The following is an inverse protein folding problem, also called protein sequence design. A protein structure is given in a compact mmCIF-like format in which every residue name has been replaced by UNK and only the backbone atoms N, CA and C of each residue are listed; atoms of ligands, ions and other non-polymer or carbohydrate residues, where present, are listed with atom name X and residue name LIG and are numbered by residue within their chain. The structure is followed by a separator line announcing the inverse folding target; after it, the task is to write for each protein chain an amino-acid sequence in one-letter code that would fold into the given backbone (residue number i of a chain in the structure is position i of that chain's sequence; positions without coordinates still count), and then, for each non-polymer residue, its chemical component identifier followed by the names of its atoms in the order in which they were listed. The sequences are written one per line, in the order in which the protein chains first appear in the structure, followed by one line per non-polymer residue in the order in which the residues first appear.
data_IF_082233570428
#
_entry.id   IF_082233570428
#
_cell.length_a   1.000
_cell.length_b   1.000
_cell.length_c   1.000
_cell.angle_alpha   90.00
_cell.angle_beta   90.00
_cell.angle_gamma   90.00
#
_symmetry.space_group_name_H-M   'P 1'
#
loop_
_entity.id
_entity.type
_entity.pdbx_description
1 polymer ?
#
# COMPACT_ATOMS: atom_id res chain seq x y z
N UNK A 1 15.30 15.34 2.91
CA UNK A 1 14.56 14.79 1.20
C UNK A 1 13.09 14.23 1.75
N UNK A 2 13.01 13.18 2.65
CA UNK A 2 11.80 12.27 3.13
C UNK A 2 10.94 13.02 3.80
N UNK A 3 10.71 14.16 4.52
CA UNK A 3 9.77 15.09 5.04
C UNK A 3 9.38 15.78 3.70
N UNK A 4 9.82 16.12 2.76
CA UNK A 4 9.28 17.12 1.47
C UNK A 4 8.58 15.83 0.47
N UNK A 5 8.96 14.86 0.29
CA UNK A 5 8.60 14.04 -0.47
C UNK A 5 7.55 13.26 0.08
N UNK A 6 7.45 12.71 1.54
CA UNK A 6 6.66 12.31 2.81
C UNK A 6 4.65 12.70 2.27
N UNK A 7 4.51 13.95 1.82
CA UNK A 7 3.43 14.54 1.47
C UNK A 7 2.40 13.96 0.67
N UNK A 8 3.36 13.81 -0.27
CA UNK A 8 2.85 13.06 -1.73
C UNK A 8 2.89 11.33 -1.77
N UNK A 9 3.47 11.25 -1.07
CA UNK A 9 3.09 9.73 -0.67
C UNK A 9 1.86 9.64 -0.10
N UNK A 10 1.51 10.14 1.07
CA UNK A 10 0.64 9.81 1.73
C UNK A 10 -0.73 10.57 1.11
N UNK A 11 -0.61 11.36 0.29
CA UNK A 11 -1.80 12.22 -0.33
C UNK A 11 -2.33 10.46 -2.12
N UNK A 12 -1.42 10.28 -2.52
CA UNK A 12 -1.79 8.69 -3.21
C UNK A 12 -2.15 7.89 -2.55
N UNK A 13 -1.01 7.46 -1.24
CA UNK A 13 -1.52 6.05 -0.70
C UNK A 13 -2.88 6.59 -0.30
N UNK A 14 -3.65 7.06 0.42
CA UNK A 14 -5.05 7.84 1.22
C UNK A 14 -5.54 7.64 -0.72
N UNK A 15 -5.45 7.86 -2.00
CA UNK A 15 -6.15 7.87 -2.76
C UNK A 15 -6.19 6.17 -2.70
N UNK A 16 -5.33 5.60 -3.14
CA UNK A 16 -5.38 3.55 -2.56
C UNK A 16 -6.40 3.37 -1.89
N UNK A 17 -6.20 3.72 -0.26
CA UNK A 17 -6.84 3.50 0.94
C UNK A 17 -8.01 3.46 0.06
N UNK A 18 -8.58 4.89 -0.22
CA UNK A 18 -10.18 4.65 -0.46
C UNK A 18 -10.67 4.36 -1.57
N UNK A 19 -9.83 3.52 -2.64
CA UNK A 19 -10.18 2.27 -3.77
C UNK A 19 -10.33 0.99 -2.92
N UNK A 20 -9.56 0.54 -1.69
CA UNK A 20 -9.31 -0.45 -1.02
C UNK A 20 -10.65 -0.78 -0.63
N UNK A 21 -11.22 0.63 0.22
CA UNK A 21 -12.43 0.47 1.19
C UNK A 21 -13.23 0.58 0.75
N UNK A 22 -13.72 0.83 -1.07
CA UNK A 22 -14.97 1.09 -1.96
C UNK A 22 -15.32 -0.67 -2.57
N UNK A 23 -13.89 -1.35 -2.49
CA UNK A 23 -13.61 -2.55 -3.16
C UNK A 23 -14.37 -3.36 -2.30
N UNK A 24 -13.40 -3.02 -0.70
CA UNK A 24 -14.18 -3.94 0.14
C UNK A 24 -15.96 -4.09 0.82
N UNK A 25 -16.65 -2.59 0.11
CA UNK A 25 -17.57 -2.72 0.65
C UNK A 25 -18.53 -3.51 0.01
N UNK A 26 -18.24 -3.41 -1.74
CA UNK A 26 -18.45 -3.69 -3.28
C UNK A 26 -18.82 -5.51 -2.67
N UNK A 27 -17.57 -5.95 -1.85
CA UNK A 27 -17.26 -7.39 -1.98
C UNK A 27 -18.10 -7.70 -0.57
N UNK A 28 -18.03 -6.99 0.35
CA UNK A 28 -18.99 -7.21 1.51
C UNK A 28 -20.44 -7.46 1.24
N UNK A 29 -20.84 -6.80 0.26
CA UNK A 29 -22.29 -6.57 -0.80
C UNK A 29 -22.24 -7.90 -1.38
N UNK A 30 -21.66 -8.07 -1.83
CA UNK A 30 -21.62 -9.74 -2.70
C UNK A 30 -21.74 -11.06 -2.09
N UNK A 31 -21.66 -10.63 -0.40
CA UNK A 31 -20.83 -11.64 0.38
C UNK A 31 -19.82 -12.48 0.18
N UNK A 32 -18.80 -11.85 -0.35
CA UNK A 32 -17.36 -12.54 -0.59
C UNK A 32 -16.41 -11.92 0.33
N UNK A 33 -15.36 -12.81 0.93
CA UNK A 33 -14.74 -12.33 1.71
C UNK A 33 -13.55 -11.60 1.45
N UNK A 34 -13.95 -10.16 2.21
CA UNK A 34 -13.15 -8.37 2.09
C UNK A 34 -12.34 -8.55 2.61
N UNK A 35 -11.79 -8.87 3.75
CA UNK A 35 -10.84 -8.34 4.55
C UNK A 35 -9.35 -8.84 4.25
N UNK A 36 -8.54 -8.31 4.18
CA UNK A 36 -7.30 -8.33 3.64
C UNK A 36 -5.99 -8.77 4.31
N UNK A 37 -6.37 -9.93 4.74
CA UNK A 37 -5.51 -10.67 6.11
C UNK A 37 -4.04 -10.15 6.15
N UNK A 38 -3.10 -10.55 4.62
CA UNK A 38 -1.88 -10.55 4.04
C UNK A 38 -1.26 -9.32 4.15
N UNK A 39 -1.86 -7.88 4.43
CA UNK A 39 -1.45 -6.75 4.48
C UNK A 39 -1.31 -6.05 3.32
N UNK A 40 -0.19 -5.73 2.82
CA UNK A 40 0.02 -4.93 1.10
C UNK A 40 1.58 -5.22 1.04
N UNK A 41 1.84 -4.92 -0.28
CA UNK A 41 3.25 -5.60 -0.52
C UNK A 41 3.23 -4.18 -1.58
N UNK A 42 4.20 -3.44 -1.17
CA UNK A 42 4.56 -2.01 -2.35
C UNK A 42 5.89 -2.68 -3.33
N UNK A 43 5.69 -2.26 -4.73
CA UNK A 43 7.25 -2.43 -5.37
C UNK A 43 7.38 -1.67 -6.69
N UNK A 44 7.97 -2.14 -7.35
CA UNK A 44 8.53 -1.26 -8.80
C UNK A 44 9.77 0.05 -7.58
N UNK A 45 10.13 1.39 -8.20
CA UNK A 45 11.36 2.04 -8.30
C UNK A 45 10.63 2.97 -6.89
N UNK A 46 9.56 3.52 -6.82
CA UNK A 46 9.18 4.37 -6.17
C UNK A 46 8.98 3.49 -4.58
N UNK A 47 8.66 2.48 -4.80
CA UNK A 47 8.97 1.32 -3.65
C UNK A 47 10.08 1.47 -2.90
N UNK A 48 11.44 2.36 -3.07
CA UNK A 48 12.66 2.20 -2.58
C UNK A 48 13.16 3.17 -1.78
N UNK A 49 11.92 4.53 -1.83
CA UNK A 49 12.00 5.34 -0.80
C UNK A 49 12.07 5.08 0.55
N UNK A 50 13.55 5.75 1.04
CA UNK A 50 13.62 5.15 2.66
C UNK A 50 12.17 5.51 3.89
N UNK A 51 11.98 5.44 4.15
CA UNK A 51 10.65 5.34 5.28
C UNK A 51 9.23 5.24 4.75
N UNK A 52 8.97 5.06 3.49
CA UNK A 52 7.76 4.71 2.49
C UNK A 52 7.20 3.46 2.51
N UNK A 53 7.74 2.53 3.43
CA UNK A 53 6.74 1.32 4.42
C UNK A 53 6.36 1.90 5.46
N UNK A 54 6.68 2.89 6.36
CA UNK A 54 6.18 3.24 7.96
C UNK A 54 5.17 4.18 7.19
N UNK A 55 5.18 5.26 6.44
CA UNK A 55 4.02 5.87 5.41
C UNK A 55 3.06 5.26 5.34
N UNK A 56 3.35 3.83 4.08
CA UNK A 56 2.19 3.21 4.14
C UNK A 56 1.43 2.79 5.35
N UNK A 57 2.34 1.96 5.99
CA UNK A 57 1.52 1.81 7.49
C UNK A 57 0.34 2.25 8.30
N UNK A 58 1.02 3.66 8.44
CA UNK A 58 0.07 4.39 8.90
C UNK A 58 -1.27 4.77 8.64
N UNK A 59 -0.98 5.30 6.58
CA UNK A 59 -2.16 5.24 6.00
C UNK A 59 -2.86 4.05 6.26
N UNK A 60 -2.75 3.20 5.73
CA UNK A 60 -3.48 1.70 5.44
C UNK A 60 -3.76 0.74 6.76
N UNK A 61 -3.44 1.26 7.95
CA UNK A 61 -3.74 0.59 9.26
C UNK A 61 -3.57 -1.24 8.91
N UNK A 62 -2.87 -1.42 8.16
CA UNK A 62 -2.35 -3.25 7.95
C UNK A 62 -0.70 -3.26 7.74
N UNK A 63 -0.19 -4.16 7.83
CA UNK A 63 0.89 -4.31 7.44
C UNK A 63 1.26 -3.86 6.30
N UNK A 64 2.66 -3.41 5.72
CA UNK A 64 3.33 -3.59 5.00
C UNK A 64 4.49 -3.71 4.51
N UNK A 65 4.77 -4.36 3.23
CA UNK A 65 6.47 -4.88 3.31
C UNK A 65 6.76 -4.38 1.71
N UNK A 66 7.56 -4.45 0.99
CA UNK A 66 8.54 -3.79 0.24
C UNK A 66 9.03 -5.13 -0.53
N UNK A 67 8.04 -5.59 -1.58
CA UNK A 67 8.42 -6.69 -2.57
C UNK A 67 9.63 -6.64 -3.53
N UNK A 68 10.45 -7.27 -3.18
CA UNK A 68 11.55 -7.62 -4.58
C UNK A 68 11.36 -8.67 -5.36
N UNK A 69 11.59 -8.71 -6.91
CA UNK A 69 11.95 -9.40 -7.42
C UNK A 69 13.04 -10.59 -7.53
N UNK A 70 12.59 -11.43 -7.51
CA UNK A 70 13.78 -12.96 -6.68
C UNK A 70 13.77 -14.04 -7.83
N UNK A 71 15.30 -14.03 -8.38
CA UNK A 71 16.15 -14.36 -9.21
C UNK A 71 15.80 -13.86 -10.66
N UNK A 72 15.64 -12.42 -10.83
CA UNK A 72 15.65 -11.98 -12.21
C UNK A 72 16.62 -10.74 -12.01
N UNK A 73 17.83 -10.77 -12.93
CA UNK A 73 18.46 -9.76 -13.35
C UNK A 73 18.25 -9.07 -14.99
N UNK A 74 18.70 -8.31 -14.82
CA UNK A 74 18.50 -6.89 -15.75
C UNK A 74 19.83 -6.01 -15.94
#
# INVERSE_FOLDING_TARGET
LAEVIEPRYTELLNLVNDEILQLQEQLRAQGVKHHLAAGIVLTGGAAQIDGLAACAQRVFHTQVRIGQPLNITG
#
